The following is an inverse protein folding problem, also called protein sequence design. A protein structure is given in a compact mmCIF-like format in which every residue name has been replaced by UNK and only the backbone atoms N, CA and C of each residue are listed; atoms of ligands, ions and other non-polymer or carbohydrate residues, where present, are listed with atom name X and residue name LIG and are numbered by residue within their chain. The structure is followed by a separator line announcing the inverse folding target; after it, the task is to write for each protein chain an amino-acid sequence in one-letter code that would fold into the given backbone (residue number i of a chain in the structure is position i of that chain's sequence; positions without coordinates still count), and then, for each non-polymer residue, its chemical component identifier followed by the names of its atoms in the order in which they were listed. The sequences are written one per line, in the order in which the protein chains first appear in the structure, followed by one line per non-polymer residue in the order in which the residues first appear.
data_IF_784964436553
#
_entry.id   IF_784964436553
#
_cell.length_a   1.000
_cell.length_b   1.000
_cell.length_c   1.000
_cell.angle_alpha   90.00
_cell.angle_beta   90.00
_cell.angle_gamma   90.00
#
_symmetry.space_group_name_H-M   'P 1'
#
loop_
_entity.id
_entity.type
_entity.pdbx_description
1 polymer ?
#
# COMPACT_ATOMS: atom_id res chain seq x y z
N UNK A 1 -35.29 19.30 2.89
CA UNK A 1 -34.60 17.61 2.39
C UNK A 1 -33.54 17.28 3.03
N UNK A 2 -34.01 16.14 4.05
CA UNK A 2 -33.00 15.85 4.61
C UNK A 2 -31.87 14.90 3.71
N UNK A 3 -30.75 15.11 3.09
CA UNK A 3 -30.22 14.22 2.39
C UNK A 3 -29.11 13.65 3.69
N UNK A 4 -30.15 12.32 3.43
CA UNK A 4 -29.25 11.19 4.18
C UNK A 4 -27.72 10.31 3.48
N UNK A 5 -27.21 11.42 4.20
CA UNK A 5 -25.55 10.97 3.80
C UNK A 5 -25.07 10.73 5.22
N UNK A 6 -26.17 9.43 5.59
CA UNK A 6 -25.44 8.13 6.11
C UNK A 6 -24.34 7.53 6.02
N UNK A 7 -23.25 7.86 6.42
CA UNK A 7 -21.56 7.72 6.31
C UNK A 7 -21.75 6.20 6.05
N UNK A 8 -21.45 5.63 5.05
CA UNK A 8 -21.10 4.04 4.20
C UNK A 8 -20.58 3.69 5.14
N UNK A 9 -20.36 2.27 5.48
CA UNK A 9 -19.05 1.59 6.19
C UNK A 9 -17.91 1.74 4.84
N UNK A 10 -18.10 1.86 3.56
CA UNK A 10 -17.00 2.13 3.13
C UNK A 10 -16.32 3.68 2.78
N UNK A 11 -17.27 4.83 3.48
CA UNK A 11 -16.28 5.97 3.82
C UNK A 11 -15.71 5.92 5.13
N UNK A 12 -16.33 5.26 6.04
CA UNK A 12 -15.52 5.16 7.42
C UNK A 12 -14.29 4.38 6.82
N UNK A 13 -14.07 2.70 6.17
CA UNK A 13 -13.08 2.35 5.79
C UNK A 13 -12.19 3.23 4.78
N UNK A 14 -12.64 4.31 4.09
CA UNK A 14 -11.55 4.96 3.36
C UNK A 14 -11.07 6.18 4.05
N UNK A 15 -11.66 6.50 5.33
CA UNK A 15 -11.13 6.92 6.46
C UNK A 15 -10.09 6.53 7.36
N UNK A 16 -10.16 5.14 7.68
CA UNK A 16 -9.44 4.37 8.00
C UNK A 16 -8.12 4.12 7.47
N UNK A 17 -8.15 3.79 6.17
CA UNK A 17 -6.75 3.81 5.23
C UNK A 17 -6.13 4.72 5.33
N UNK A 18 -7.29 6.26 5.09
CA UNK A 18 -6.44 7.81 5.21
C UNK A 18 -5.30 8.14 6.34
N UNK A 19 -5.96 7.31 7.83
CA UNK A 19 -5.83 7.61 9.21
C UNK A 19 -4.15 6.57 9.40
N UNK A 20 -4.41 5.44 8.44
CA UNK A 20 -2.97 4.73 8.32
C UNK A 20 -1.92 5.46 7.79
N UNK A 21 -2.07 5.87 6.44
CA UNK A 21 -1.09 6.76 6.01
C UNK A 21 -0.33 8.04 6.34
N UNK A 22 -1.46 8.30 6.90
CA UNK A 22 -1.08 10.41 7.75
C UNK A 22 -0.17 9.98 9.21
N UNK A 23 -0.77 8.84 9.88
CA UNK A 23 -0.66 8.63 11.09
C UNK A 23 -0.03 7.11 11.57
N UNK A 24 0.07 6.48 10.63
CA UNK A 24 0.57 5.19 10.72
C UNK A 24 -0.46 4.30 12.19
N UNK A 25 0.28 3.42 12.61
CA UNK A 25 -0.38 2.45 13.38
C UNK A 25 -0.71 2.94 15.09
N UNK A 26 0.50 4.03 14.90
CA UNK A 26 0.24 4.76 16.34
C UNK A 26 -1.02 5.94 16.47
N UNK A 27 -0.97 6.45 15.31
CA UNK A 27 -1.69 7.48 15.16
C UNK A 27 -3.58 6.95 15.06
N UNK A 28 -3.57 5.36 14.79
CA UNK A 28 -4.73 4.53 14.36
C UNK A 28 -5.44 4.39 15.80
N UNK A 29 -6.89 5.61 15.74
CA UNK A 29 -7.50 5.82 16.85
C UNK A 29 -9.01 5.58 16.39
N UNK A 30 -9.80 5.12 16.90
CA UNK A 30 -11.76 5.44 16.49
C UNK A 30 -11.97 6.30 16.28
N UNK A 31 -11.57 7.29 17.47
CA UNK A 31 -11.90 8.79 17.57
C UNK A 31 -10.83 9.48 16.21
N UNK A 32 -10.08 9.10 16.00
CA UNK A 32 -9.25 9.51 14.53
C UNK A 32 -10.32 9.23 13.20
N UNK A 33 -10.26 7.94 13.10
CA UNK A 33 -10.78 7.83 12.31
C UNK A 33 -12.61 8.66 12.37
N UNK A 34 -13.28 8.31 13.51
CA UNK A 34 -14.69 8.40 13.27
C UNK A 34 -14.31 10.33 13.19
N UNK A 35 -14.00 11.17 13.53
CA UNK A 35 -13.15 12.33 12.90
C UNK A 35 -13.06 12.41 11.49
N UNK A 36 -11.99 11.66 10.80
CA UNK A 36 -12.21 12.00 10.01
C UNK A 36 -13.27 11.29 8.62
N UNK A 37 -14.30 10.21 9.24
CA UNK A 37 -15.17 10.62 8.49
C UNK A 37 -16.36 11.02 8.56
N UNK A 38 -15.91 12.05 9.34
CA UNK A 38 -17.27 13.19 9.96
C UNK A 38 -18.48 11.77 10.49
N UNK A 39 -17.99 11.13 11.64
CA UNK A 39 -19.39 10.33 12.40
C UNK A 39 -18.86 10.49 13.56
N UNK A 40 -19.69 10.20 14.61
CA UNK A 40 -19.66 9.17 15.46
C UNK A 40 -18.86 8.27 16.14
N UNK A 41 -17.99 8.11 17.40
CA UNK A 41 -17.55 6.68 17.29
C UNK A 41 -18.69 5.39 17.09
N UNK A 42 -19.60 5.88 17.53
CA UNK A 42 -20.73 4.40 17.50
C UNK A 42 -20.79 4.35 16.30
N UNK A 43 -21.02 4.93 15.49
CA UNK A 43 -21.18 4.52 14.10
C UNK A 43 -20.32 3.52 13.82
N UNK A 44 -18.87 3.92 13.97
CA UNK A 44 -17.53 3.36 13.49
C UNK A 44 -18.00 1.60 14.24
N UNK A 45 -18.02 1.29 15.95
CA UNK A 45 -18.27 0.38 16.17
C UNK A 45 -19.44 0.16 15.47
N UNK A 46 -20.91 0.20 15.34
CA UNK A 46 -21.66 -0.52 14.48
C UNK A 46 -21.15 -1.25 13.18
N UNK A 47 -20.56 -0.30 12.98
CA UNK A 47 -19.97 -1.22 11.31
C UNK A 47 -18.73 -1.92 11.31
N UNK A 48 -17.60 -1.73 12.61
CA UNK A 48 -16.72 -2.69 12.20
C UNK A 48 -16.47 -3.89 13.68
N UNK A 49 -17.40 -3.32 14.88
CA UNK A 49 -17.81 -3.78 15.98
C UNK A 49 -16.27 -3.90 17.08
N UNK A 50 -15.21 -3.06 16.18
CA UNK A 50 -14.08 -3.26 17.25
C UNK A 50 -13.20 -2.37 16.31
N UNK A 51 -11.99 -1.80 17.14
CA UNK A 51 -10.56 -1.05 16.30
C UNK A 51 -9.93 -2.17 15.47
N UNK A 52 -9.53 -3.71 16.02
CA UNK A 52 -8.89 -4.63 15.41
C UNK A 52 -9.42 -4.87 14.12
N UNK A 53 -10.93 -5.03 14.27
CA UNK A 53 -11.80 -5.24 12.80
C UNK A 53 -11.33 -4.28 11.63
N UNK A 54 -11.55 -3.24 12.10
CA UNK A 54 -11.47 -2.30 11.58
C UNK A 54 -9.98 -1.79 10.91
N UNK A 55 -9.32 -1.64 11.80
CA UNK A 55 -7.85 -2.13 11.34
C UNK A 55 -7.18 -3.31 10.17
N UNK A 56 -7.91 -4.38 10.14
CA UNK A 56 -7.76 -5.57 9.68
C UNK A 56 -8.15 -5.44 8.89
N UNK A 57 -9.16 -4.78 8.12
CA UNK A 57 -10.22 -4.46 6.80
C UNK A 57 -9.32 -3.07 6.06
N UNK A 58 -8.81 -2.11 6.70
CA UNK A 58 -8.09 -1.06 6.20
C UNK A 58 -6.66 -1.77 6.13
N UNK A 59 -5.92 -2.52 6.84
CA UNK A 59 -4.77 -3.15 5.85
C UNK A 59 -4.95 -3.72 5.21
N UNK A 60 -6.00 -4.53 4.78
CA UNK A 60 -6.76 -5.52 3.66
C UNK A 60 -6.83 -4.27 2.78
N UNK A 61 -7.65 -3.95 2.86
CA UNK A 61 -8.01 -2.38 2.06
C UNK A 61 -6.09 -2.19 1.26
N UNK A 62 -5.23 -1.12 2.02
CA UNK A 62 -3.55 -0.83 1.09
C UNK A 62 -3.36 -1.86 0.70
N UNK A 63 -3.24 -3.37 1.55
CA UNK A 63 -2.73 -4.25 0.70
C UNK A 63 -3.25 -4.29 -0.98
N UNK A 64 -4.18 -5.02 -1.53
CA UNK A 64 -5.05 -4.98 -2.75
C UNK A 64 -5.19 -3.71 -3.10
N UNK A 65 -4.95 -2.52 -2.79
CA UNK A 65 -5.41 -1.11 -3.74
C UNK A 65 -3.65 -1.19 -4.07
N UNK A 66 -2.73 -1.22 -3.13
CA UNK A 66 -1.21 -1.46 -3.62
C UNK A 66 -0.66 -1.77 -4.27
N UNK A 67 -1.47 -3.46 -4.57
CA UNK A 67 -0.74 -4.69 -5.77
C UNK A 67 -1.36 -4.32 -6.91
N UNK A 68 -2.83 -4.19 -6.95
CA UNK A 68 -3.56 -3.84 -7.53
C UNK A 68 -3.09 -2.49 -8.90
N UNK A 69 -2.72 -1.26 -7.86
CA UNK A 69 -2.01 -0.16 -8.25
C UNK A 69 -0.13 -0.55 -9.63
N UNK A 70 0.64 -1.26 -8.56
CA UNK A 70 1.47 -1.78 -8.93
C UNK A 70 1.29 -2.42 -10.50
N UNK A 71 0.63 -3.60 -10.26
CA UNK A 71 0.25 -4.68 -11.25
C UNK A 71 -0.22 -3.38 -12.46
N UNK A 72 -1.25 -2.80 -12.41
CA UNK A 72 -1.49 -1.84 -13.37
C UNK A 72 -0.45 -1.52 -14.21
N UNK A 73 0.20 -0.75 -13.34
CA UNK A 73 2.20 -0.16 -13.71
C UNK A 73 2.47 -0.76 -14.62
N UNK A 74 2.92 -1.74 -13.82
CA UNK A 74 3.66 -2.93 -14.66
C UNK A 74 3.32 -3.09 -15.89
N UNK A 75 1.74 -3.43 -15.98
CA UNK A 75 1.11 -3.74 -17.15
C UNK A 75 0.55 -2.83 -17.97
N UNK A 76 0.91 -1.51 -17.69
CA UNK A 76 0.74 -0.52 -18.40
C UNK A 76 1.70 -0.04 -20.22
N UNK A 77 2.27 -0.92 -20.44
CA UNK A 77 3.19 -0.75 -21.38
C UNK A 77 4.14 -2.01 -21.54
N UNK A 78 4.75 -1.87 -22.46
CA UNK A 78 5.88 -3.08 -23.01
C UNK A 78 7.48 -2.56 -22.42
N UNK A 79 7.96 -3.53 -22.33
CA UNK A 79 9.57 -2.97 -21.83
C UNK A 79 9.77 -1.87 -20.77
N UNK A 80 10.77 -1.73 -20.85
CA UNK A 80 11.09 -0.71 -20.32
C UNK A 80 10.05 0.36 -19.40
N UNK A 81 9.25 1.07 -20.56
CA UNK A 81 8.11 1.74 -20.09
C UNK A 81 7.20 1.76 -19.08
N UNK A 82 7.01 -0.03 -18.78
CA UNK A 82 6.61 -0.78 -17.78
C UNK A 82 7.47 -0.57 -16.22
N UNK A 83 8.26 -0.22 -16.60
CA UNK A 83 8.98 -0.38 -15.09
C UNK A 83 9.24 0.96 -14.70
N UNK A 84 9.18 2.02 -15.80
CA UNK A 84 9.07 3.86 -15.26
C UNK A 84 7.87 3.82 -14.82
N UNK A 85 6.77 3.61 -15.19
CA UNK A 85 5.21 3.54 -14.73
C UNK A 85 5.30 3.00 -13.31
N UNK A 86 6.30 1.81 -13.12
CA UNK A 86 6.09 0.93 -11.31
C UNK A 86 6.89 1.67 -10.93
N UNK A 87 8.04 2.28 -11.11
CA UNK A 87 8.47 3.52 -10.49
C UNK A 87 7.89 4.55 -10.18
N UNK A 88 7.05 5.37 -10.83
CA UNK A 88 6.07 6.46 -10.95
C UNK A 88 5.09 6.18 -9.85
N UNK A 89 4.58 5.17 -9.85
CA UNK A 89 3.80 4.43 -8.73
C UNK A 89 4.02 4.40 -7.09
N UNK A 90 5.54 3.89 -7.50
CA UNK A 90 6.16 3.40 -6.24
C UNK A 90 7.01 4.80 -5.02
N UNK A 91 6.90 5.92 -6.33
CA UNK A 91 7.80 7.43 -5.78
C UNK A 91 5.87 8.00 -5.35
N UNK A 92 4.53 7.91 -5.89
CA UNK A 92 3.68 8.43 -5.43
C UNK A 92 3.03 7.71 -4.54
N UNK A 93 2.87 6.42 -4.04
CA UNK A 93 2.82 5.50 -3.14
C UNK A 93 4.15 5.81 -1.58
N UNK A 94 5.32 6.78 -1.90
CA UNK A 94 5.90 7.28 -0.56
C UNK A 94 5.20 8.48 -0.27
N UNK A 95 4.85 9.27 -1.45
CA UNK A 95 4.20 10.74 -0.89
C UNK A 95 3.23 10.89 -0.22
N UNK A 96 2.40 9.96 -0.95
CA UNK A 96 0.77 9.54 -0.28
C UNK A 96 0.67 8.88 1.51
N UNK A 97 2.19 8.21 1.53
CA UNK A 97 1.96 7.47 2.85
C UNK A 97 1.55 6.21 2.60
N UNK A 98 1.38 5.51 1.42
CA UNK A 98 0.99 4.21 1.29
C UNK A 98 1.82 3.14 1.48
N UNK A 99 2.94 3.66 1.06
CA UNK A 99 4.06 2.40 1.07
C UNK A 99 4.86 3.00 2.98
N UNK A 100 4.73 3.42 3.50
CA UNK A 100 4.95 3.62 4.83
C UNK A 100 3.82 3.03 5.59
N UNK A 101 2.55 3.24 4.98
CA UNK A 101 1.46 2.22 6.19
C UNK A 101 1.58 0.82 5.97
N UNK A 102 1.86 0.82 4.84
CA UNK A 102 1.87 -0.73 4.11
C UNK A 102 3.22 -1.32 4.91
N UNK A 103 4.56 -0.81 4.94
CA UNK A 103 6.10 -1.61 6.18
C UNK A 103 5.24 -1.13 7.90
N UNK A 104 4.46 -0.38 7.63
CA UNK A 104 4.15 -0.67 9.07
C UNK A 104 3.36 -1.99 9.68
N UNK A 105 2.54 -2.29 8.71
CA UNK A 105 1.04 -3.06 8.92
C UNK A 105 1.67 -4.53 8.60
N UNK A 106 2.93 -4.70 7.55
CA UNK A 106 3.41 -6.10 7.71
C UNK A 106 3.97 -6.19 8.48
N UNK A 107 5.06 -5.10 9.18
CA UNK A 107 6.00 -5.23 10.16
C UNK A 107 5.25 -6.40 11.31
N UNK A 108 3.99 -5.31 11.39
CA UNK A 108 2.91 -6.35 12.71
C UNK A 108 2.50 -6.95 12.34
N UNK A 109 2.56 -7.88 10.99
CA UNK A 109 1.95 -8.95 11.04
C UNK A 109 0.33 -8.99 10.62
N UNK A 110 -0.10 -7.85 10.44
CA UNK A 110 -1.73 -7.23 9.67
C UNK A 110 -1.47 -7.40 8.38
N UNK A 111 -0.30 -7.74 7.93
CA UNK A 111 -0.42 -8.32 5.83
C UNK A 111 -0.01 -8.93 5.75
N UNK A 112 -0.15 -10.15 5.17
CA UNK A 112 0.47 -11.30 4.99
C UNK A 112 0.98 -11.20 3.85
N UNK A 113 2.20 -11.48 3.44
CA UNK A 113 3.70 -11.22 2.19
C UNK A 113 3.51 -12.75 1.79
N UNK A 114 3.20 -13.61 2.32
CA UNK A 114 3.74 -14.97 1.59
C UNK A 114 2.47 -15.37 0.88
N UNK A 115 1.72 -14.51 0.48
CA UNK A 115 0.32 -14.74 -0.06
C UNK A 115 0.62 -15.22 -1.95
N UNK A 116 1.71 -14.74 -2.27
CA UNK A 116 1.92 -14.97 -3.68
C UNK A 116 2.04 -16.29 -4.06
N UNK A 117 0.93 -16.90 -4.77
CA UNK A 117 1.16 -18.23 -5.14
C UNK A 117 2.38 -18.46 -6.73
N UNK A 118 2.90 -17.11 -6.69
CA UNK A 118 4.13 -16.58 -8.00
C UNK A 118 5.22 -17.87 -7.73
N UNK A 119 5.95 -18.12 -8.98
CA UNK A 119 6.98 -18.52 -8.80
C UNK A 119 8.34 -17.82 -8.78
N UNK A 120 9.40 -18.17 -8.39
CA UNK A 120 10.69 -17.38 -8.19
C UNK A 120 10.66 -15.65 -8.95
N UNK A 121 10.20 -15.68 -10.19
CA UNK A 121 9.84 -14.34 -10.87
C UNK A 121 9.29 -13.50 -10.17
N UNK A 122 8.09 -14.05 -9.54
CA UNK A 122 6.89 -13.66 -9.01
C UNK A 122 7.58 -13.01 -7.56
N UNK A 123 8.41 -13.81 -6.89
CA UNK A 123 9.04 -13.05 -5.11
C UNK A 123 10.00 -12.47 -6.05
N UNK A 124 10.58 -12.71 -6.53
CA UNK A 124 11.77 -11.48 -6.99
C UNK A 124 11.38 -10.45 -7.28
N UNK A 125 9.92 -10.08 -8.33
CA UNK A 125 9.73 -8.63 -8.63
C UNK A 125 9.20 -8.35 -7.28
N UNK A 126 8.74 -9.23 -6.66
CA UNK A 126 7.45 -8.49 -5.06
C UNK A 126 8.77 -7.90 -3.84
N UNK A 127 9.93 -8.19 -4.18
CA UNK A 127 11.26 -8.05 -3.32
C UNK A 127 11.69 -7.11 -3.82
N UNK A 128 11.84 -6.71 -4.70
CA UNK A 128 12.64 -5.16 -5.70
C UNK A 128 11.57 -4.03 -5.17
N UNK A 129 9.98 -4.26 -5.75
CA UNK A 129 9.25 -3.28 -5.26
C UNK A 129 9.10 -3.18 -3.63
N UNK A 130 9.09 -4.34 -2.97
CA UNK A 130 9.30 -3.82 -1.51
C UNK A 130 9.90 -2.87 -0.94
N UNK A 131 11.43 -3.50 -1.84
CA UNK A 131 12.90 -3.37 -0.97
C UNK A 131 12.82 -1.75 -1.43
N UNK A 132 12.47 -1.28 -2.81
CA UNK A 132 12.41 0.35 -3.08
C UNK A 132 11.27 0.99 -2.29
N UNK A 133 10.24 0.52 -2.19
CA UNK A 133 9.18 1.13 -1.27
C UNK A 133 9.45 1.38 -0.03
N UNK A 134 10.10 0.60 0.65
CA UNK A 134 11.19 0.90 1.87
C UNK A 134 12.09 2.02 1.95
N UNK A 135 12.93 1.95 0.82
CA UNK A 135 14.04 2.96 0.50
C UNK A 135 13.58 3.74 0.69
N UNK A 136 12.02 4.25 -0.13
CA UNK A 136 11.50 5.92 -0.49
C UNK A 136 10.84 5.92 1.07
N UNK A 137 10.57 4.94 1.66
CA UNK A 137 9.53 5.65 3.00
C UNK A 137 11.04 6.10 4.08
N UNK A 138 12.18 5.62 3.87
CA UNK A 138 12.96 5.99 4.70
C UNK A 138 14.24 6.81 4.31
N UNK A 139 13.84 7.73 3.13
CA UNK A 139 14.07 8.80 3.02
C UNK A 139 15.75 8.85 2.40
N UNK A 140 16.06 7.37 1.87
CA UNK A 140 17.06 7.09 0.45
C UNK A 140 16.73 7.86 -0.23
N UNK A 141 18.04 8.87 -0.85
CA UNK A 141 17.87 9.64 -1.94
C UNK A 141 17.33 8.95 -3.33
N UNK A 142 16.55 9.49 -3.92
CA UNK A 142 15.69 9.19 -5.11
C UNK A 142 16.12 8.88 -5.95
N UNK A 143 17.20 9.65 -6.36
CA UNK A 143 18.17 9.27 -7.23
C UNK A 143 19.03 7.85 -7.41
N UNK A 144 19.42 7.34 -5.69
CA UNK A 144 20.19 6.27 -5.48
C UNK A 144 19.03 5.19 -5.52
N UNK A 145 18.36 5.64 -4.80
CA UNK A 145 16.86 4.30 -4.80
C UNK A 145 16.63 4.44 -6.29
N UNK A 146 16.42 5.21 -7.26
CA UNK A 146 15.85 4.73 -8.66
C UNK A 146 17.44 3.90 -9.37
N UNK A 147 18.47 4.54 -9.09
CA UNK A 147 19.86 3.24 -10.10
C UNK A 147 19.33 1.85 -9.20
N UNK A 148 19.15 1.80 -7.71
CA UNK A 148 19.21 0.69 -7.30
C UNK A 148 18.25 -0.44 -8.11
N UNK A 149 16.84 0.43 -8.07
CA UNK A 149 15.34 -0.27 -9.07
C UNK A 149 16.08 -0.68 -10.23
N UNK A 150 16.50 0.42 -11.14
CA UNK A 150 17.21 0.05 -12.50
C UNK A 150 18.22 -1.34 -12.73
N UNK A 151 19.13 -1.55 -11.87
CA UNK A 151 19.64 -2.45 -11.53
C UNK A 151 19.51 -3.71 -11.53
N UNK A 152 18.54 -3.48 -10.24
CA UNK A 152 17.68 -4.89 -9.92
C UNK A 152 16.70 -5.83 -10.83
N UNK A 153 15.96 -4.60 -11.58
CA UNK A 153 15.24 -5.01 -12.97
C UNK A 153 16.45 -5.34 -13.72
N UNK A 154 17.31 -5.10 -14.14
CA UNK A 154 18.32 -5.78 -15.20
C UNK A 154 18.87 -7.22 -15.05
N UNK A 155 19.29 -6.92 -13.56
CA UNK A 155 19.90 -8.43 -13.40
C UNK A 155 18.62 -9.26 -12.73
N UNK A 156 17.41 -9.30 -12.53
CA UNK A 156 16.31 -10.25 -12.79
C UNK A 156 15.86 -10.72 -14.22
N UNK A 157 15.71 -9.42 -15.22
CA UNK A 157 16.09 -9.49 -16.56
C UNK A 157 17.02 -10.61 -17.17
N UNK A 158 18.23 -10.53 -17.09
CA UNK A 158 19.07 -11.29 -17.57
C UNK A 158 19.32 -12.70 -16.82
N UNK A 159 18.67 -12.75 -15.74
CA UNK A 159 18.66 -13.86 -15.28
C UNK A 159 17.48 -14.85 -15.88
N UNK A 160 16.31 -14.19 -16.04
CA UNK A 160 15.40 -14.75 -16.44
C UNK A 160 15.41 -15.21 -18.02
N UNK A 161 16.25 -14.25 -18.50
CA UNK A 161 16.57 -14.84 -20.16
C UNK A 161 17.33 -15.64 -20.55
N UNK A 162 18.22 -16.36 -19.49
CA UNK A 162 19.12 -17.60 -19.19
C UNK A 162 18.19 -19.09 -20.13
N UNK A 163 18.02 -19.80 -21.15
CA UNK A 163 17.54 -20.91 -21.19
C UNK A 163 17.95 -21.80 -20.35
#
# INVERSE_FOLDING_TARGET
MPKDATPTRANILAAAVQTLQRGGLEGFTLDAVARRAGVVKGLVLYHYASRGRLLRAAAAQIATSRSAALQRALGSASGTAGLDACWEELRHQAEDGTARAWISLSSAGLIDRSAGNGGFEDAAREAIVDGCAVALATGVPLADARDAYDALWLTLLEVTAQP
#
